data_IF_383474418882
#
_entry.id   IF_383474418882
#
_cell.length_a   1.000
_cell.length_b   1.000
_cell.length_c   1.000
_cell.angle_alpha   90.00
_cell.angle_beta   90.00
_cell.angle_gamma   90.00
#
_symmetry.space_group_name_H-M   'P 1'
#
loop_
_entity.id
_entity.type
_entity.pdbx_description
1 polymer ?
#
# COMPACT_ATOMS: atom_id res chain seq x y z
N UNK A 1 38.12 24.22 -4.03
CA UNK A 1 38.36 25.20 -4.87
C UNK A 1 37.45 26.16 -4.82
N UNK A 2 37.84 27.47 -4.29
CA UNK A 2 36.84 28.35 -5.03
C UNK A 2 37.27 28.83 -5.99
N UNK A 3 36.19 28.78 -7.11
CA UNK A 3 35.79 29.07 -8.38
C UNK A 3 35.93 30.83 -8.46
N UNK A 4 36.79 31.58 -9.35
CA UNK A 4 36.69 32.98 -9.54
C UNK A 4 35.20 33.29 -9.80
N UNK A 5 34.65 34.49 -9.56
CA UNK A 5 33.28 35.28 -10.30
C UNK A 5 33.63 34.94 -11.66
N UNK A 6 34.67 35.69 -12.30
CA UNK A 6 34.95 34.96 -14.24
C UNK A 6 35.23 34.22 -14.66
N UNK A 7 35.58 32.42 -13.88
CA UNK A 7 35.76 31.49 -14.34
C UNK A 7 34.64 30.71 -14.12
N UNK A 8 33.25 31.40 -13.43
CA UNK A 8 31.89 30.57 -13.05
C UNK A 8 31.42 31.38 -14.21
N UNK A 9 31.87 32.78 -14.60
CA UNK A 9 30.56 33.24 -15.94
C UNK A 9 30.87 32.64 -17.12
N UNK A 10 32.23 32.36 -17.40
CA UNK A 10 32.73 31.85 -18.61
C UNK A 10 32.16 30.60 -18.81
N UNK A 11 32.16 29.95 -17.97
CA UNK A 11 31.29 28.64 -17.66
C UNK A 11 30.30 27.99 -18.09
N UNK A 12 29.26 29.21 -17.29
CA UNK A 12 27.55 29.01 -17.61
C UNK A 12 27.40 29.67 -19.13
N UNK A 13 28.22 30.16 -20.06
CA UNK A 13 27.63 30.39 -20.96
C UNK A 13 28.39 29.58 -22.43
N UNK A 14 29.07 29.15 -22.03
CA UNK A 14 29.88 27.97 -22.91
C UNK A 14 29.13 26.92 -23.74
N UNK A 15 28.20 26.48 -24.24
CA UNK A 15 27.49 25.31 -24.57
C UNK A 15 28.62 24.52 -25.08
N UNK A 16 28.13 23.04 -24.15
CA UNK A 16 29.15 21.93 -24.68
C UNK A 16 29.06 21.23 -25.80
N UNK A 17 29.71 21.35 -26.27
CA UNK A 17 29.89 19.70 -27.65
C UNK A 17 29.21 18.58 -27.16
N UNK A 18 28.14 18.18 -27.88
CA UNK A 18 27.72 16.96 -27.91
C UNK A 18 28.17 15.95 -28.91
N UNK A 19 28.44 14.76 -27.80
CA UNK A 19 29.16 13.29 -28.47
C UNK A 19 28.19 12.25 -27.79
N UNK A 20 28.18 11.13 -28.90
CA UNK A 20 27.19 10.56 -29.05
C UNK A 20 27.97 8.93 -28.88
N UNK A 21 28.35 8.52 -27.79
CA UNK A 21 28.87 7.42 -27.69
C UNK A 21 28.65 6.15 -26.80
N UNK A 22 29.06 5.28 -26.51
CA UNK A 22 28.44 3.67 -26.35
C UNK A 22 28.88 3.46 -25.36
N UNK A 23 28.75 4.11 -23.87
CA UNK A 23 29.33 4.12 -22.87
C UNK A 23 28.65 2.96 -21.62
N UNK A 24 27.92 2.70 -22.00
CA UNK A 24 27.01 1.51 -20.93
C UNK A 24 26.66 2.31 -19.57
N UNK A 25 26.41 3.46 -19.67
CA UNK A 25 25.35 4.47 -18.89
C UNK A 25 24.60 3.91 -18.47
N UNK A 26 23.55 3.86 -17.26
CA UNK A 26 22.57 3.79 -16.84
C UNK A 26 22.24 4.69 -15.52
N UNK A 27 21.01 5.09 -15.43
CA UNK A 27 20.76 6.64 -14.90
C UNK A 27 19.59 5.93 -13.69
N UNK A 28 19.93 4.41 -13.56
CA UNK A 28 19.32 3.67 -12.19
C UNK A 28 20.20 2.98 -11.51
N UNK A 29 21.86 3.64 -11.36
CA UNK A 29 22.72 2.89 -10.61
C UNK A 29 22.41 2.25 -9.40
N UNK A 30 21.24 2.58 -8.41
CA UNK A 30 20.36 1.98 -7.35
C UNK A 30 20.19 1.10 -7.37
N UNK A 31 19.55 0.35 -8.54
CA UNK A 31 18.98 -0.87 -8.67
C UNK A 31 20.16 -1.66 -8.53
N UNK A 32 21.50 -2.14 -8.03
CA UNK A 32 22.11 -2.92 -7.65
C UNK A 32 21.96 -3.12 -5.97
N UNK A 33 21.04 -2.41 -5.80
CA UNK A 33 20.80 -2.78 -3.68
C UNK A 33 19.46 -3.62 -4.16
N UNK A 34 18.67 -3.73 -5.54
CA UNK A 34 17.31 -4.37 -5.74
C UNK A 34 17.90 -5.79 -6.07
N UNK A 35 19.21 -5.58 -6.88
CA UNK A 35 19.69 -6.80 -7.51
C UNK A 35 20.21 -7.86 -6.13
N UNK A 36 20.79 -7.39 -5.48
CA UNK A 36 20.92 -7.92 -4.00
C UNK A 36 19.97 -8.40 -3.42
N UNK A 37 19.04 -7.56 -2.88
CA UNK A 37 17.63 -7.56 -2.10
C UNK A 37 17.24 -8.96 -2.83
N UNK A 38 16.77 -8.93 -4.40
CA UNK A 38 15.91 -9.83 -5.11
C UNK A 38 16.45 -10.60 -4.63
N UNK A 39 17.75 -11.08 -5.07
CA UNK A 39 18.57 -12.39 -5.11
C UNK A 39 18.39 -12.67 -3.16
N UNK A 40 18.60 -12.39 -2.11
CA UNK A 40 18.84 -12.43 -0.80
C UNK A 40 17.17 -13.30 -0.89
N UNK A 41 15.61 -12.70 -1.17
CA UNK A 41 14.56 -13.57 -0.58
C UNK A 41 14.17 -14.18 -1.75
N UNK A 42 15.06 -14.55 -2.85
CA UNK A 42 14.90 -15.70 -4.02
C UNK A 42 13.38 -15.46 -4.60
N UNK A 43 13.29 -13.64 -5.16
CA UNK A 43 12.09 -13.49 -5.69
C UNK A 43 11.74 -14.06 -6.84
N UNK A 44 12.98 -14.34 -7.96
CA UNK A 44 12.51 -15.00 -9.27
C UNK A 44 12.49 -16.44 -9.05
N UNK A 45 12.87 -17.12 -7.93
CA UNK A 45 12.41 -18.48 -8.04
C UNK A 45 10.94 -18.44 -7.58
N UNK A 46 10.52 -17.57 -6.17
CA UNK A 46 9.07 -17.70 -5.74
C UNK A 46 8.36 -17.59 -7.16
N UNK A 47 8.83 -16.61 -7.47
CA UNK A 47 7.56 -16.04 -9.13
C UNK A 47 7.72 -16.75 -9.92
N UNK A 48 8.62 -17.94 -10.23
CA UNK A 48 8.51 -18.87 -10.92
C UNK A 48 7.80 -20.02 -10.64
N UNK A 49 7.10 -20.29 -9.41
CA UNK A 49 6.46 -21.32 -8.89
C UNK A 49 5.02 -20.96 -9.19
N UNK A 50 4.84 -19.01 -8.96
CA UNK A 50 3.43 -18.70 -9.56
C UNK A 50 3.36 -18.96 -10.97
N UNK A 51 4.28 -19.13 -12.00
CA UNK A 51 4.14 -19.32 -13.44
C UNK A 51 4.04 -20.90 -13.54
N UNK A 52 4.36 -21.48 -12.88
CA UNK A 52 4.55 -22.98 -13.39
C UNK A 52 3.88 -24.06 -14.64
N UNK A 53 2.87 -23.66 -14.38
CA UNK A 53 2.32 -24.23 -15.51
C UNK A 53 2.13 -23.50 -16.81
N UNK A 54 2.68 -22.35 -17.03
CA UNK A 54 2.48 -21.49 -18.21
C UNK A 54 3.81 -21.00 -18.52
N UNK A 55 5.01 -21.30 -18.34
CA UNK A 55 6.06 -20.84 -18.29
C UNK A 55 6.83 -21.09 -19.72
N UNK A 56 6.11 -20.96 -20.57
CA UNK A 56 6.90 -21.75 -21.61
C UNK A 56 7.00 -20.59 -22.93
N UNK A 57 6.97 -19.04 -22.64
CA UNK A 57 7.98 -18.60 -23.18
C UNK A 57 8.73 -18.79 -24.29
N UNK A 58 8.89 -18.64 -25.65
CA UNK A 58 10.09 -19.01 -26.51
C UNK A 58 10.96 -17.82 -26.08
N UNK A 59 11.06 -16.91 -25.61
CA UNK A 59 11.59 -15.82 -25.70
C UNK A 59 11.96 -15.20 -24.65
N UNK A 60 10.51 -14.65 -23.87
CA UNK A 60 10.82 -14.18 -22.46
C UNK A 60 9.82 -15.16 -21.54
N UNK A 61 10.22 -15.30 -20.91
CA UNK A 61 9.38 -16.06 -19.61
C UNK A 61 8.56 -15.08 -18.67
N UNK A 62 7.58 -15.44 -18.50
CA UNK A 62 6.22 -15.20 -17.77
C UNK A 62 6.84 -14.38 -16.50
N UNK A 63 7.68 -15.49 -16.04
CA UNK A 63 8.76 -14.77 -14.26
C UNK A 63 9.46 -13.07 -14.72
N UNK A 64 10.02 -13.03 -15.65
CA UNK A 64 10.77 -12.24 -16.05
C UNK A 64 9.89 -11.09 -16.20
N UNK A 65 9.12 -11.38 -17.59
CA UNK A 65 8.03 -10.10 -17.66
C UNK A 65 6.74 -9.65 -16.41
N UNK A 66 6.75 -10.07 -15.49
CA UNK A 66 6.69 -9.82 -13.71
C UNK A 66 7.02 -8.85 -13.46
N UNK A 67 8.62 -9.92 -12.98
CA UNK A 67 9.84 -8.71 -12.30
C UNK A 67 9.95 -7.28 -13.34
N UNK A 68 9.54 -7.36 -14.50
CA UNK A 68 9.80 -6.23 -15.31
C UNK A 68 8.94 -5.26 -15.12
N UNK A 69 7.66 -5.24 -14.76
CA UNK A 69 6.49 -4.98 -14.13
C UNK A 69 7.02 -4.13 -12.87
N UNK A 70 7.68 -4.88 -12.01
CA UNK A 70 7.72 -4.62 -10.51
C UNK A 70 8.95 -3.82 -10.78
N UNK A 71 9.82 -3.54 -11.87
CA UNK A 71 10.85 -2.49 -11.89
C UNK A 71 10.25 -1.50 -12.45
N UNK A 72 9.18 -1.40 -13.53
CA UNK A 72 8.70 -0.27 -14.05
C UNK A 72 8.48 0.29 -12.98
N UNK A 73 7.21 -0.01 -12.34
CA UNK A 73 6.64 0.40 -11.14
C UNK A 73 8.22 1.17 -9.89
N UNK A 74 8.77 0.27 -9.47
CA UNK A 74 9.99 0.87 -8.74
C UNK A 74 10.71 2.22 -9.43
N UNK A 75 10.75 1.88 -10.78
CA UNK A 75 11.41 3.67 -11.28
C UNK A 75 10.21 4.67 -11.28
N UNK A 76 9.31 4.22 -11.37
CA UNK A 76 7.92 5.38 -11.29
C UNK A 76 7.58 6.03 -12.21
N UNK A 77 7.60 4.83 -13.44
CA UNK A 77 6.62 4.44 -14.84
C UNK A 77 5.78 4.06 -14.61
N UNK A 78 4.50 4.59 -15.35
CA UNK A 78 2.77 4.33 -15.39
C UNK A 78 2.41 3.41 -16.18
N UNK A 79 2.73 4.19 -17.59
CA UNK A 79 1.77 3.69 -18.42
C UNK A 79 2.50 2.52 -18.59
N UNK A 80 2.12 1.45 -19.39
CA UNK A 80 3.47 0.15 -20.40
C UNK A 80 4.34 1.16 -21.32
N UNK A 81 3.79 1.79 -22.06
CA UNK A 81 5.20 2.50 -22.76
C UNK A 81 6.00 3.34 -22.42
N UNK A 82 6.10 3.26 -21.50
CA UNK A 82 6.89 4.05 -20.71
C UNK A 82 8.34 3.35 -20.53
N UNK A 83 8.00 1.91 -20.95
CA UNK A 83 9.12 0.64 -20.59
C UNK A 83 9.98 0.94 -21.98
N UNK A 84 10.05 2.19 -22.80
CA UNK A 84 10.68 2.79 -24.20
C UNK A 84 11.83 3.74 -23.26
N UNK A 85 11.50 4.06 -21.87
CA UNK A 85 12.81 5.31 -21.56
C UNK A 85 14.07 4.28 -20.90
N UNK A 86 13.97 3.02 -20.44
CA UNK A 86 14.76 2.20 -19.89
C UNK A 86 15.12 1.10 -20.45
N UNK A 87 14.65 0.83 -22.06
CA UNK A 87 14.44 -0.11 -22.66
C UNK A 87 16.00 -0.63 -22.79
N UNK A 88 16.68 0.67 -23.33
CA UNK A 88 18.71 0.20 -23.67
C UNK A 88 19.43 0.40 -21.87
N UNK A 89 19.24 0.71 -20.90
CA UNK A 89 19.67 0.94 -19.62
C UNK A 89 20.34 -0.53 -19.54
N UNK A 90 21.41 -0.80 -18.99
CA UNK A 90 22.36 -1.90 -19.24
C UNK A 90 21.93 -2.77 -17.43
N UNK A 91 21.55 -1.87 -17.07
CA UNK A 91 22.12 -2.13 -15.50
C UNK A 91 20.10 -2.86 -15.21
N UNK A 92 19.52 -2.70 -16.08
CA UNK A 92 18.00 -2.50 -15.84
C UNK A 92 17.82 -4.16 -16.87
N UNK A 93 18.85 -4.20 -18.20
CA UNK A 93 19.32 -5.32 -18.88
C UNK A 93 19.37 -6.55 -17.55
N UNK A 94 20.52 -5.95 -16.95
CA UNK A 94 21.46 -7.03 -16.17
C UNK A 94 20.26 -7.78 -14.84
N UNK A 95 19.52 -6.65 -14.35
CA UNK A 95 18.53 -7.10 -13.03
C UNK A 95 17.74 -8.44 -13.54
N UNK A 96 17.53 -7.69 -15.24
CA UNK A 96 16.14 -9.09 -15.79
C UNK A 96 16.95 -9.93 -16.48
N UNK A 97 18.46 -10.28 -16.36
CA UNK A 97 18.90 -11.20 -17.16
C UNK A 97 19.12 -11.35 -18.23
N UNK A 98 18.45 -10.25 -19.05
CA UNK A 98 18.28 -9.87 -21.02
C UNK A 98 19.25 -9.24 -21.63
N UNK A 99 19.78 -9.70 -22.70
CA UNK A 99 20.24 -8.67 -23.36
C UNK A 99 19.03 -7.63 -24.15
N UNK A 100 18.00 -7.85 -24.30
CA UNK A 100 17.12 -7.51 -25.04
C UNK A 100 15.86 -7.16 -23.97
N UNK A 101 15.45 -5.80 -23.33
CA UNK A 101 13.82 -5.59 -22.44
C UNK A 101 12.97 -6.03 -23.89
N UNK A 102 12.05 -6.85 -23.44
CA UNK A 102 10.85 -7.25 -23.56
C UNK A 102 9.98 -5.60 -24.02
N UNK A 103 9.59 -5.77 -25.07
CA UNK A 103 8.86 -4.43 -25.76
C UNK A 103 7.46 -4.15 -25.49
N UNK A 104 6.82 -3.04 -25.41
CA UNK A 104 5.40 -2.79 -24.46
C UNK A 104 4.30 -3.80 -25.11
N UNK A 105 4.50 -3.94 -26.55
CA UNK A 105 3.65 -5.05 -27.39
C UNK A 105 3.80 -6.81 -26.43
N UNK A 106 4.81 -7.16 -25.99
CA UNK A 106 5.15 -8.31 -25.49
C UNK A 106 4.46 -8.39 -23.70
N UNK A 107 4.87 -6.75 -23.13
CA UNK A 107 4.16 -6.70 -21.80
C UNK A 107 2.83 -7.22 -22.16
N UNK A 108 2.14 -6.12 -22.94
CA UNK A 108 0.36 -5.80 -23.15
C UNK A 108 0.00 -7.47 -23.24
N UNK A 109 0.34 -8.65 -24.19
CA UNK A 109 0.07 -9.70 -24.95
C UNK A 109 0.47 -10.82 -23.55
N UNK A 110 1.28 -10.16 -22.60
CA UNK A 110 1.23 -11.01 -21.12
C UNK A 110 -0.03 -10.89 -20.47
N UNK A 111 0.19 -9.34 -20.00
CA UNK A 111 -1.13 -9.10 -18.94
C UNK A 111 -2.38 -9.24 -20.09
N UNK A 112 -2.53 -9.59 -21.21
CA UNK A 112 -4.00 -10.32 -21.36
C UNK A 112 -3.77 -11.54 -21.80
N UNK A 113 -2.90 -12.49 -21.37
CA UNK A 113 -3.27 -13.94 -20.92
C UNK A 113 -2.86 -14.29 -19.84
N UNK A 114 -3.08 -13.05 -18.85
CA UNK A 114 -2.98 -13.47 -17.58
C UNK A 114 -4.69 -14.27 -17.40
N UNK A 115 -4.73 -15.31 -16.17
CA UNK A 115 -5.35 -15.69 -15.83
C UNK A 115 -5.57 -15.90 -14.22
N UNK A 116 -7.32 -17.00 -14.09
CA UNK A 116 -7.59 -16.86 -12.55
C UNK A 116 -6.54 -17.80 -11.63
N UNK A 117 -5.95 -18.38 -12.00
CA UNK A 117 -4.91 -19.21 -11.53
C UNK A 117 -3.50 -18.39 -11.43
N UNK A 118 -3.07 -17.84 -12.05
CA UNK A 118 -1.82 -17.27 -12.12
C UNK A 118 -1.69 -15.64 -11.31
N UNK A 119 -3.39 -15.20 -11.51
CA UNK A 119 -3.44 -14.55 -10.32
C UNK A 119 -3.64 -14.66 -9.08
N UNK A 120 -4.23 -16.06 -8.93
CA UNK A 120 -4.26 -16.60 -7.41
C UNK A 120 -2.93 -16.78 -6.57
N UNK A 121 -1.72 -17.59 -7.58
CA UNK A 121 -0.63 -17.66 -7.21
C UNK A 121 0.22 -16.60 -6.58
N UNK A 122 -0.16 -15.76 -7.67
CA UNK A 122 0.90 -14.27 -7.04
C UNK A 122 0.39 -13.89 -5.91
N UNK A 123 -1.03 -13.62 -5.84
CA UNK A 123 -1.93 -13.01 -4.42
C UNK A 123 -1.56 -13.78 -3.00
N UNK A 124 -0.89 -15.40 -3.71
CA UNK A 124 -0.38 -16.28 -2.35
C UNK A 124 0.51 -15.64 -2.10
N UNK A 125 1.35 -15.72 -3.08
CA UNK A 125 3.23 -15.43 -2.93
C UNK A 125 3.23 -14.23 -2.10
N UNK A 126 2.39 -13.55 -2.97
CA UNK A 126 2.54 -11.83 -2.04
C UNK A 126 2.15 -11.85 -0.47
N UNK A 127 0.93 -12.59 -0.16
CA UNK A 127 0.49 -12.95 1.04
C UNK A 127 1.59 -13.72 2.11
N UNK A 128 2.26 -14.68 0.91
CA UNK A 128 3.25 -15.47 2.41
C UNK A 128 4.19 -14.87 2.58
N UNK A 129 4.83 -14.40 1.47
CA UNK A 129 6.19 -12.66 1.74
C UNK A 129 6.05 -11.94 2.80
N UNK A 130 4.55 -11.40 2.94
CA UNK A 130 4.49 -10.52 4.32
C UNK A 130 3.80 -11.47 5.37
N UNK A 131 3.52 -12.40 5.53
CA UNK A 131 3.47 -13.79 6.64
C UNK A 131 4.69 -14.48 7.33
N UNK A 132 6.07 -14.45 6.36
CA UNK A 132 7.07 -14.84 6.41
C UNK A 132 7.90 -13.09 7.88
N UNK A 133 7.58 -12.30 7.05
CA UNK A 133 7.95 -11.25 7.56
C UNK A 133 7.62 -11.36 8.98
N UNK A 134 6.13 -11.29 9.39
CA UNK A 134 5.54 -11.15 10.74
C UNK A 134 5.59 -12.26 11.26
N UNK A 135 5.95 -13.58 10.73
CA UNK A 135 6.89 -14.55 11.64
C UNK A 135 8.30 -14.22 12.47
N UNK A 136 8.99 -13.71 11.71
CA UNK A 136 10.05 -12.94 12.38
C UNK A 136 10.18 -12.09 13.34
N UNK A 137 9.31 -10.83 12.98
CA UNK A 137 9.00 -10.05 14.20
C UNK A 137 8.31 -10.73 14.95
N UNK A 138 7.35 -11.27 15.27
CA UNK A 138 5.95 -11.85 16.03
C UNK A 138 5.62 -11.52 17.51
N UNK A 139 5.05 -10.07 16.56
CA UNK A 139 4.16 -9.16 17.54
C UNK A 139 3.19 -9.68 18.54
N UNK A 140 3.25 -9.53 19.81
CA UNK A 140 2.40 -9.43 20.81
C UNK A 140 1.02 -9.57 20.47
N UNK A 141 0.75 -8.44 19.70
CA UNK A 141 -0.36 -7.63 18.86
C UNK A 141 -0.33 -7.27 17.57
N UNK A 142 -1.11 -7.64 16.57
CA UNK A 142 -1.50 -7.20 15.35
C UNK A 142 -2.50 -6.88 14.85
N UNK A 143 -2.19 -5.45 14.25
CA UNK A 143 -3.35 -4.70 13.65
C UNK A 143 -3.99 -4.85 12.15
N UNK A 144 -4.65 -5.50 11.89
CA UNK A 144 -5.07 -5.67 10.26
C UNK A 144 -6.57 -4.23 10.41
N UNK A 145 -5.96 -3.52 9.42
CA UNK A 145 -6.97 -2.39 8.43
C UNK A 145 -7.70 -3.03 7.43
N UNK A 146 -8.79 -2.59 7.11
CA UNK A 146 -9.82 -2.90 5.90
C UNK A 146 -10.23 -1.65 5.53
N UNK A 147 -9.87 -1.60 4.04
CA UNK A 147 -10.87 -0.52 3.71
C UNK A 147 -10.74 -0.73 1.91
N UNK A 148 -11.66 -0.28 1.33
CA UNK A 148 -11.77 -0.08 -0.08
C UNK A 148 -10.98 1.14 -0.81
N UNK A 149 -10.65 0.99 -2.37
CA UNK A 149 -9.72 1.58 -3.03
C UNK A 149 -10.31 2.00 -4.55
N UNK A 150 -10.89 3.06 -4.76
CA UNK A 150 -11.65 2.87 -6.07
C UNK A 150 -10.71 3.35 -6.45
N UNK A 151 -10.49 2.37 -8.04
CA UNK A 151 -9.32 2.34 -9.35
C UNK A 151 -10.54 2.71 -10.49
N UNK A 152 -10.24 3.76 -10.69
CA UNK A 152 -11.05 4.52 -12.58
C UNK A 152 -10.53 4.11 -13.31
N UNK A 153 -11.68 3.93 -14.69
CA UNK A 153 -11.02 4.07 -15.76
C UNK A 153 -11.71 4.32 -16.84
N UNK A 154 -11.34 4.97 -17.77
CA UNK A 154 -11.65 5.18 -19.19
C UNK A 154 -12.64 4.18 -20.40
N UNK A 155 -11.90 3.12 -20.00
CA UNK A 155 -12.26 2.19 -20.56
C UNK A 155 -13.22 0.80 -20.54
N UNK A 156 -13.86 0.42 -21.00
CA UNK A 156 -14.45 -0.40 -20.99
C UNK A 156 -13.40 -1.73 -20.81
N UNK A 157 -13.38 -1.71 -19.43
CA UNK A 157 -12.46 -3.10 -19.39
C UNK A 157 -13.44 -4.12 -18.41
N UNK A 158 -13.15 -5.32 -18.83
CA UNK A 158 -13.64 -6.57 -18.36
C UNK A 158 -14.03 -6.36 -16.43
N UNK A 159 -15.08 -7.04 -16.43
CA UNK A 159 -15.24 -6.77 -14.64
C UNK A 159 -15.15 -5.54 -13.78
N UNK A 160 -15.13 -4.27 -14.66
CA UNK A 160 -15.71 -2.72 -14.16
C UNK A 160 -17.12 -2.34 -14.39
N UNK A 161 -17.11 -1.29 -13.51
CA UNK A 161 -18.57 -1.46 -13.17
C UNK A 161 -19.34 0.48 -12.63
N UNK A 162 -19.74 1.20 -13.26
CA UNK A 162 -20.51 2.15 -12.74
C UNK A 162 -20.81 2.62 -11.14
N UNK A 163 -20.64 3.17 -10.09
CA UNK A 163 -20.59 2.82 -8.93
C UNK A 163 -20.54 4.13 -8.07
N UNK A 164 -19.77 3.10 -6.89
CA UNK A 164 -19.45 4.53 -5.80
C UNK A 164 -18.12 5.44 -5.65
N UNK A 165 -17.59 5.47 -7.17
CA UNK A 165 -16.71 6.53 -7.63
C UNK A 165 -17.20 7.94 -6.96
N UNK A 166 -17.25 8.62 -6.27
CA UNK A 166 -17.34 9.93 -5.35
C UNK A 166 -16.61 11.13 -5.96
N UNK A 167 -15.16 10.66 -6.52
CA UNK A 167 -14.78 11.83 -7.69
C UNK A 167 -14.48 12.12 -8.62
N UNK A 168 -15.18 10.63 -9.61
CA UNK A 168 -15.65 10.75 -11.00
C UNK A 168 -17.00 9.96 -10.99
N UNK A 169 -18.31 10.93 -10.85
CA UNK A 169 -19.12 10.08 -10.77
C UNK A 169 -19.54 9.42 -12.73
N UNK A 170 -20.18 8.62 -13.02
CA UNK A 170 -20.40 8.21 -14.02
C UNK A 170 -19.13 7.54 -14.43
N UNK A 171 -18.14 7.37 -14.03
CA UNK A 171 -17.12 6.67 -14.85
C UNK A 171 -16.94 5.00 -13.88
N UNK A 172 -16.91 4.39 -15.26
CA UNK A 172 -16.13 2.91 -14.52
C UNK A 172 -15.29 3.00 -13.91
N UNK A 173 -15.27 1.73 -13.05
CA UNK A 173 -14.29 1.83 -12.10
C UNK A 173 -14.09 0.18 -11.21
N UNK A 174 -13.31 -0.42 -10.80
CA UNK A 174 -12.72 -1.13 -9.89
C UNK A 174 -13.28 -0.91 -8.12
N UNK A 175 -13.11 -1.64 -7.32
CA UNK A 175 -13.24 -1.08 -5.81
C UNK A 175 -12.65 -2.25 -5.09
N UNK A 176 -11.27 -2.85 -5.12
CA UNK A 176 -10.76 -3.47 -4.75
C UNK A 176 -10.76 -3.44 -3.23
N UNK A 177 -11.32 -4.17 -2.33
CA UNK A 177 -10.79 -4.31 -0.72
C UNK A 177 -9.48 -4.79 -0.39
N UNK A 178 -8.94 -3.98 0.51
CA UNK A 178 -7.48 -4.61 1.37
C UNK A 178 -7.55 -4.78 2.60
N UNK A 179 -6.96 -5.75 2.81
CA UNK A 179 -5.98 -5.35 4.08
C UNK A 179 -4.77 -5.12 4.08
N UNK A 180 -4.46 -4.24 5.18
CA UNK A 180 -3.26 -3.93 5.26
C UNK A 180 -2.91 -3.90 7.14
N UNK A 181 -1.62 -4.10 7.46
CA UNK A 181 -0.34 -4.18 8.84
C UNK A 181 -0.19 -3.14 9.14
N UNK A 182 -1.08 -2.59 10.44
CA UNK A 182 -0.36 -1.55 10.76
C UNK A 182 1.00 -1.38 11.19
N UNK A 183 1.93 -2.41 11.39
CA UNK A 183 2.98 -2.68 12.33
C UNK A 183 3.68 -2.45 11.28
N UNK A 184 3.81 -2.79 10.05
CA UNK A 184 4.77 -3.21 8.93
C UNK A 184 4.06 -2.27 7.85
N UNK A 185 3.24 -1.70 7.76
CA UNK A 185 2.81 -1.08 6.94
C UNK A 185 2.64 -1.50 5.30
N UNK A 186 2.64 -2.78 5.18
CA UNK A 186 2.13 -3.79 4.27
C UNK A 186 0.94 -4.13 4.21
N UNK A 187 0.41 -4.25 2.82
CA UNK A 187 -0.48 -5.22 1.94
C UNK A 187 -0.43 -6.42 1.94
N UNK A 188 -1.71 -7.02 3.25
CA UNK A 188 -1.49 -8.60 3.11
C UNK A 188 -1.92 -8.98 2.28
N UNK A 189 -3.19 -8.37 1.49
CA UNK A 189 -3.85 -8.97 0.49
C UNK A 189 -5.05 -8.58 -0.08
N UNK A 190 -5.56 -8.10 -0.72
CA UNK A 190 -6.59 -8.05 -1.51
C UNK A 190 -7.82 -8.52 -2.11
N UNK A 191 -8.79 -8.06 -2.11
CA UNK A 191 -10.43 -9.12 -2.59
C UNK A 191 -10.52 -7.61 -4.11
N UNK A 192 -10.38 -8.31 -5.43
CA UNK A 192 -10.43 -7.14 -6.36
C UNK A 192 -12.01 -7.25 -6.50
N UNK A 193 -12.55 -6.11 -6.81
CA UNK A 193 -14.39 -6.04 -7.06
C UNK A 193 -14.40 -5.10 -7.60
N UNK A 194 -15.95 -5.31 -8.28
CA UNK A 194 -16.80 -3.81 -9.45
C UNK A 194 -16.57 -3.11 -8.54
N UNK A 195 -16.69 -2.05 -9.01
CA UNK A 195 -17.04 -0.80 -8.48
C UNK A 195 -18.27 -0.32 -7.82
N UNK A 196 -19.54 -1.09 -8.17
CA UNK A 196 -20.50 -0.85 -7.96
C UNK A 196 -21.16 -1.90 -6.41
N UNK A 197 -20.15 -2.70 -5.82
CA UNK A 197 -20.34 -3.45 -5.24
C UNK A 197 -19.69 -2.71 -3.65
N UNK A 198 -20.94 -2.90 -2.69
CA UNK A 198 -20.77 -2.21 -1.62
C UNK A 198 -19.76 -3.15 -0.26
N UNK A 199 -19.18 -2.40 0.30
CA UNK A 199 -18.25 -2.51 1.14
C UNK A 199 -18.28 -4.12 1.86
N UNK A 200 -19.57 -4.24 2.12
CA UNK A 200 -19.74 -5.01 2.82
C UNK A 200 -20.00 -6.87 2.49
N UNK A 201 -19.97 -6.89 1.22
CA UNK A 201 -20.40 -7.53 0.32
C UNK A 201 -19.15 -8.60 -0.01
N UNK A 202 -19.08 -9.56 0.22
CA UNK A 202 -17.99 -10.64 0.65
C UNK A 202 -17.03 -10.10 1.62
N UNK A 203 -16.77 -8.71 2.15
CA UNK A 203 -16.04 -8.54 3.06
C UNK A 203 -16.05 -9.56 4.56
N UNK A 204 -16.99 -10.09 4.59
CA UNK A 204 -16.57 -10.96 6.23
C UNK A 204 -15.63 -12.16 5.24
N UNK A 205 -16.15 -12.85 4.43
CA UNK A 205 -15.28 -13.85 3.92
C UNK A 205 -13.56 -13.58 3.89
N UNK A 206 -13.55 -12.44 3.58
CA UNK A 206 -12.15 -11.71 3.41
C UNK A 206 -11.56 -11.61 4.48
N UNK A 207 -12.08 -10.96 5.44
CA UNK A 207 -11.36 -10.28 6.78
C UNK A 207 -10.81 -11.56 7.59
N UNK A 208 -12.09 -12.69 7.67
CA UNK A 208 -11.50 -13.86 8.19
C UNK A 208 -10.71 -14.61 7.62
N UNK A 209 -10.81 -14.73 6.39
CA UNK A 209 -9.59 -15.39 5.54
C UNK A 209 -8.38 -14.53 5.92
N UNK A 210 -8.04 -13.44 6.00
CA UNK A 210 -6.45 -12.62 6.35
C UNK A 210 -6.83 -12.88 7.84
N UNK A 211 -7.78 -13.07 8.96
CA UNK A 211 -7.25 -13.49 10.02
C UNK A 211 -6.53 -14.95 10.12
N UNK A 212 -7.63 -16.04 9.60
CA UNK A 212 -6.84 -17.29 9.68
C UNK A 212 -5.79 -17.37 9.04
N UNK A 213 -5.13 -16.94 8.11
CA UNK A 213 -3.90 -16.61 7.07
C UNK A 213 -2.69 -16.29 8.64
N UNK A 214 -3.33 -15.30 9.26
CA UNK A 214 -2.11 -14.82 10.22
C UNK A 214 -2.36 -15.70 11.60
N UNK A 215 -3.35 -16.23 11.81
CA UNK A 215 -3.60 -17.14 13.01
C UNK A 215 -2.52 -18.59 12.98
N UNK A 216 -2.83 -18.86 11.50
CA UNK A 216 -1.71 -20.08 11.38
C UNK A 216 -0.58 -19.82 11.44
N UNK A 217 -0.18 -18.64 11.30
CA UNK A 217 1.55 -18.95 11.73
C UNK A 217 2.02 -18.53 12.98
N UNK A 218 1.17 -17.26 13.21
CA UNK A 218 0.86 -16.83 14.81
C UNK A 218 0.15 -17.03 15.90
N UNK A 219 0.30 -18.28 16.02
CA UNK A 219 -1.28 -18.24 17.07
C UNK A 219 -1.22 -17.76 18.03
N UNK A 220 -0.11 -17.31 18.50
CA UNK A 220 -0.07 -16.28 20.02
C UNK A 220 -0.16 -14.79 20.02
N UNK A 221 -0.70 -14.54 18.81
CA UNK A 221 -0.39 -13.14 18.82
C UNK A 221 -1.98 -12.96 18.86
N UNK A 222 -2.46 -11.75 19.23
CA UNK A 222 -3.57 -11.03 19.68
C UNK A 222 -3.95 -10.53 18.23
N UNK A 223 -4.92 -10.82 17.43
CA UNK A 223 -5.20 -10.18 16.42
C UNK A 223 -6.16 -8.92 16.51
N UNK A 224 -6.49 -7.62 16.06
CA UNK A 224 -6.78 -7.01 16.38
C UNK A 224 -7.25 -6.35 15.02
N UNK A 225 -8.61 -5.81 14.56
CA UNK A 225 -9.66 -4.99 13.04
C UNK A 225 -10.12 -3.54 13.67
N UNK A 226 -9.62 -2.84 12.17
CA UNK A 226 -10.08 -1.42 12.54
C UNK A 226 -10.65 -1.44 11.24
N UNK A 227 -12.10 -1.29 11.05
CA UNK A 227 -12.37 -1.03 10.10
C UNK A 227 -14.29 0.24 9.59
N UNK A 228 -13.62 1.04 8.74
CA UNK A 228 -14.61 2.03 8.63
C UNK A 228 -16.05 1.79 8.66
N UNK A 229 -16.86 2.58 8.95
CA UNK A 229 -18.94 2.38 8.79
C UNK A 229 -19.14 1.80 7.54
N UNK A 230 -18.37 1.81 6.29
CA UNK A 230 -18.95 0.77 5.46
C UNK A 230 -19.23 -0.56 5.83
N UNK A 231 -17.91 -0.77 6.62
CA UNK A 231 -18.41 -2.10 6.97
C UNK A 231 -19.52 -2.59 8.42
N UNK A 232 -20.12 -1.64 8.97
CA UNK A 232 -21.44 -1.67 9.87
C UNK A 232 -22.18 -2.56 9.51
N UNK A 233 -21.87 -4.14 9.44
CA UNK A 233 -22.25 -4.84 9.60
C UNK A 233 -23.01 -6.34 10.46
N UNK A 234 -24.06 -6.71 11.23
CA UNK A 234 -24.13 -7.44 12.12
C UNK A 234 -23.16 -8.93 11.85
N UNK A 235 -23.21 -9.36 10.94
CA UNK A 235 -22.59 -10.93 10.46
C UNK A 235 -21.00 -10.75 10.44
N UNK A 236 -20.60 -9.01 10.47
CA UNK A 236 -19.12 -8.89 10.42
C UNK A 236 -18.63 -9.07 11.81
N UNK A 237 -19.87 -8.03 12.77
CA UNK A 237 -19.26 -7.66 14.21
C UNK A 237 -19.90 -9.20 15.22
N UNK A 238 -20.65 -9.90 14.58
CA UNK A 238 -20.78 -11.34 15.34
C UNK A 238 -19.56 -12.17 15.27
N UNK A 239 -19.26 -12.34 13.93
CA UNK A 239 -18.28 -13.62 13.59
C UNK A 239 -17.19 -12.84 14.02
N UNK A 240 -16.43 -11.48 14.24
CA UNK A 240 -15.46 -10.92 14.73
C UNK A 240 -15.40 -11.71 16.66
N UNK A 241 -16.80 -10.98 16.97
CA UNK A 241 -16.89 -11.38 18.38
C UNK A 241 -16.83 -12.67 18.99
N UNK A 242 -17.37 -13.76 18.03
CA UNK A 242 -17.49 -14.87 18.23
C UNK A 242 -16.54 -15.90 18.29
N UNK A 243 -15.28 -15.24 17.46
CA UNK A 243 -13.85 -15.89 17.38
C UNK A 243 -12.49 -14.82 18.41
N UNK A 244 -13.76 -14.24 19.65
CA UNK A 244 -12.61 -13.37 20.62
C UNK A 244 -11.92 -12.57 19.42
N UNK A 245 -11.75 -11.88 18.27
CA UNK A 245 -11.26 -10.76 17.81
C UNK A 245 -11.32 -9.65 17.85
N UNK A 246 -10.41 -8.79 18.82
CA UNK A 246 -10.91 -7.23 19.26
C UNK A 246 -11.06 -6.96 17.79
N UNK A 247 -12.01 -5.60 17.83
CA UNK A 247 -11.53 -4.49 16.90
C UNK A 247 -12.75 -2.95 17.20
N UNK A 248 -12.24 -2.20 16.26
CA UNK A 248 -13.00 -0.88 16.67
C UNK A 248 -13.69 -0.79 15.00
N UNK A 249 -14.58 0.11 14.62
CA UNK A 249 -15.40 0.05 13.44
C UNK A 249 -15.90 1.55 13.76
N UNK A 250 -16.32 2.60 12.40
CA UNK A 250 -16.77 3.63 12.34
C UNK A 250 -18.51 2.93 12.13
N UNK A 251 -19.55 3.62 13.35
CA UNK A 251 -20.83 3.75 12.56
C UNK A 251 -21.38 5.05 11.57
N UNK A 252 -22.23 4.63 10.75
CA UNK A 252 -23.02 5.50 10.07
C UNK A 252 -23.92 6.09 10.98
N UNK A 253 -24.17 6.57 11.97
CA UNK A 253 -24.63 6.84 13.18
C UNK A 253 -25.59 7.75 12.19
N UNK A 254 -25.48 8.89 11.06
CA UNK A 254 -26.44 9.73 10.83
C UNK A 254 -27.46 9.01 9.59
N UNK A 255 -27.50 7.92 9.89
CA UNK A 255 -28.46 6.80 9.08
C UNK A 255 -29.49 6.49 10.31
N UNK A 256 -28.78 6.42 11.69
CA UNK A 256 -29.76 5.68 12.38
C UNK A 256 -30.16 6.26 13.39
N UNK A 257 -31.34 6.53 13.83
CA UNK A 257 -32.13 7.74 14.53
C UNK A 257 -31.99 7.91 15.50
N UNK A 258 -31.76 6.38 16.36
CA UNK A 258 -32.21 5.89 17.56
C UNK A 258 -30.31 6.53 18.26
N UNK A 259 -29.39 6.30 17.64
CA UNK A 259 -28.46 7.36 17.60
C UNK A 259 -27.53 8.46 17.77
N UNK A 260 -28.98 9.60 17.09
CA UNK A 260 -29.16 10.52 16.68
C UNK A 260 -29.82 11.16 17.54
N UNK A 261 -30.81 10.25 18.53
CA UNK A 261 -31.61 11.04 19.72
C UNK A 261 -30.84 10.75 20.65
N UNK A 262 -30.25 10.09 20.67
CA UNK A 262 -28.88 9.75 21.86
C UNK A 262 -28.33 10.55 22.21
N UNK A 263 -27.23 11.36 20.96
CA UNK A 263 -26.51 12.32 20.67
C UNK A 263 -27.64 13.73 21.33
N UNK A 264 -28.49 14.26 20.37
CA UNK A 264 -29.23 15.39 21.00
C UNK A 264 -30.03 15.31 22.57
N UNK A 265 -30.10 14.20 23.00
CA UNK A 265 -30.55 13.86 24.26
C UNK A 265 -29.22 14.53 25.49
N UNK A 266 -28.15 14.02 24.92
CA UNK A 266 -26.94 13.72 25.71
C UNK A 266 -27.01 15.44 26.24
N UNK A 267 -27.23 15.38 27.79
CA UNK A 267 -26.76 16.76 28.66
C UNK A 267 -25.86 16.83 28.95
N UNK A 268 -24.67 15.38 29.28
CA UNK A 268 -23.68 15.36 30.08
C UNK A 268 -22.35 14.39 29.21
N UNK A 269 -21.64 15.08 29.13
CA UNK A 269 -20.46 14.62 28.03
C UNK A 269 -18.85 14.70 29.41
N UNK A 270 -18.21 13.65 29.10
CA UNK A 270 -16.73 13.51 29.44
C UNK A 270 -15.73 13.90 29.00
N UNK A 271 -14.88 14.36 29.67
CA UNK A 271 -13.58 15.10 28.37
C UNK A 271 -12.88 14.00 28.32
N UNK A 272 -12.35 13.86 27.21
CA UNK A 272 -11.15 13.64 26.17
C UNK A 272 -9.64 13.83 26.90
N UNK A 273 -9.82 14.82 26.19
CA UNK A 273 -9.09 16.35 26.28
C UNK A 273 -9.78 17.23 26.08
N UNK A 274 -8.77 18.75 25.54
CA UNK A 274 -9.52 20.23 26.25
C UNK A 274 -10.59 20.55 25.08
N UNK A 275 -10.32 19.54 23.83
CA UNK A 275 -11.68 19.91 22.55
C UNK A 275 -12.60 18.63 22.41
N UNK A 276 -12.00 17.70 23.23
CA UNK A 276 -13.14 16.39 22.81
C UNK A 276 -13.34 16.07 24.15
N UNK A 277 -14.94 15.75 23.94
CA UNK A 277 -15.97 15.16 24.56
C UNK A 277 -16.41 13.42 24.48
N UNK A 278 -16.89 12.76 25.01
CA UNK A 278 -17.55 11.56 24.89
C UNK A 278 -18.60 11.28 26.03
N UNK A 279 -19.49 10.32 25.44
CA UNK A 279 -20.06 9.10 26.23
C UNK A 279 -20.11 7.87 25.46
N UNK A 280 -20.44 7.18 26.70
CA UNK A 280 -20.85 5.39 26.29
C UNK A 280 -22.51 4.85 26.26
N UNK A 281 -22.67 3.95 25.55
CA UNK A 281 -23.75 3.45 25.39
C UNK A 281 -23.49 1.88 25.10
N UNK A 282 -24.50 0.84 25.79
CA UNK A 282 -24.30 -0.29 25.42
C UNK A 282 -25.92 -0.48 24.54
N UNK A 283 -25.82 -0.45 22.92
CA UNK A 283 -26.88 -0.33 22.10
C UNK A 283 -26.69 -1.80 20.88
N UNK A 284 -28.00 -1.86 20.69
CA UNK A 284 -27.68 -2.35 19.29
C UNK A 284 -28.81 -1.91 18.47
N UNK A 285 -28.87 -2.15 16.79
CA UNK A 285 -29.99 -2.26 16.42
C UNK A 285 -31.15 -3.17 16.53
N UNK A 286 -32.08 -2.65 16.37
CA UNK A 286 -33.04 -3.63 16.47
C UNK A 286 -33.21 -5.14 15.80
N UNK A 287 -32.34 -5.80 15.07
CA UNK A 287 -32.51 -6.59 13.75
C UNK A 287 -31.14 -7.51 14.45
N UNK A 288 -30.31 -6.81 14.95
CA UNK A 288 -28.74 -7.53 15.94
C UNK A 288 -29.24 -8.30 17.19
N UNK A 289 -29.02 -9.59 17.29
CA UNK A 289 -29.15 -10.49 18.62
C UNK A 289 -28.00 -9.67 19.39
N UNK A 290 -27.07 -8.89 18.94
CA UNK A 290 -26.35 -9.08 20.63
C UNK A 290 -26.25 -7.19 20.43
N UNK A 291 -25.81 -7.11 22.01
CA UNK A 291 -25.48 -5.47 22.35
C UNK A 291 -23.89 -5.52 22.31
N UNK A 292 -23.36 -4.26 21.91
CA UNK A 292 -22.39 -4.15 22.18
C UNK A 292 -21.92 -2.49 22.39
N UNK A 293 -20.58 -2.24 22.87
CA UNK A 293 -20.32 -0.49 23.31
C UNK A 293 -20.15 0.18 22.47
N UNK A 294 -20.93 0.91 22.59
CA UNK A 294 -20.45 2.14 21.39
C UNK A 294 -19.98 3.64 22.29
N UNK A 295 -19.04 4.18 21.54
CA UNK A 295 -18.41 5.36 22.14
C UNK A 295 -18.65 6.56 21.09
N UNK A 296 -19.76 7.62 21.90
CA UNK A 296 -19.87 8.64 21.06
C UNK A 296 -18.93 9.75 21.51
N UNK A 297 -18.06 10.22 20.44
CA UNK A 297 -17.26 11.26 20.72
C UNK A 297 -17.86 13.13 19.67
N UNK A 298 -17.57 13.66 20.22
CA UNK A 298 -17.95 15.00 20.10
C UNK A 298 -16.54 15.70 19.87
N UNK A 299 -16.14 16.35 18.92
CA UNK A 299 -14.63 17.05 18.46
C UNK A 299 -15.08 18.95 18.36
N UNK A 300 -14.79 19.38 18.94
CA UNK A 300 -15.07 21.24 18.96
C UNK A 300 -14.42 21.22 17.66
N UNK A 301 -15.25 22.24 16.66
CA UNK A 301 -14.76 22.54 15.79
C UNK A 301 -14.36 24.10 15.85
N UNK A 302 -12.96 24.35 15.44
CA UNK A 302 -12.50 25.68 15.48
C UNK A 302 -13.12 26.69 14.06
N UNK A 303 -13.37 25.66 12.99
CA UNK A 303 -13.54 26.53 11.43
C UNK A 303 -14.99 27.19 11.56
N UNK A 304 -14.89 28.53 11.72
CA UNK A 304 -16.12 29.08 11.04
C UNK A 304 -16.41 28.51 9.61
N UNK A 305 -17.48 27.67 9.06
CA UNK A 305 -17.90 27.72 7.45
C UNK A 305 -18.01 28.98 6.93
N UNK A 306 -16.72 28.47 5.88
CA UNK A 306 -17.28 30.13 4.80
C UNK A 306 -18.12 29.28 3.87
N UNK A 307 -19.14 29.71 3.89
CA UNK A 307 -20.08 29.52 2.73
C UNK A 307 -21.74 29.22 3.77
N UNK A 308 -22.90 29.42 2.31
CA UNK A 308 -24.03 28.93 3.17
C UNK A 308 -24.09 27.56 3.31
N UNK A 309 -24.38 27.14 5.21
CA UNK A 309 -25.23 26.68 5.61
C UNK A 309 -25.96 25.92 5.05
N UNK A 310 -25.59 24.75 4.38
CA UNK A 310 -26.96 23.33 3.97
C UNK A 310 -27.34 23.05 5.15
N UNK A 311 -28.66 23.55 5.31
CA UNK A 311 -29.24 22.70 6.50
C UNK A 311 -29.34 21.45 6.09
N UNK A 312 -28.48 20.33 6.53
CA UNK A 312 -28.95 19.17 6.38
C UNK A 312 -29.85 19.23 7.23
N UNK A 313 -30.73 18.46 7.24
CA UNK A 313 -32.10 17.76 7.99
C UNK A 313 -31.45 16.99 8.62
N UNK A 314 -30.29 16.60 9.00
CA UNK A 314 -29.72 15.06 9.72
C UNK A 314 -28.50 15.29 10.62
N UNK A 315 -28.18 16.98 10.51
CA UNK A 315 -27.38 17.24 11.44
C UNK A 315 -27.83 17.85 13.02
N UNK A 316 -26.97 16.88 14.25
CA UNK A 316 -27.55 17.39 15.52
C UNK A 316 -27.18 18.68 15.96
N UNK A 317 -28.48 19.47 16.26
CA UNK A 317 -28.50 20.84 16.79
C UNK A 317 -27.12 21.76 16.69
N UNK A 318 -25.86 20.49 17.39
CA UNK A 318 -24.92 21.29 18.01
C UNK A 318 -23.85 22.12 16.94
N UNK A 319 -24.06 22.95 16.34
CA UNK A 319 -23.69 23.68 15.68
C UNK A 319 -21.75 24.08 16.12
N UNK A 320 -20.80 23.22 16.59
CA UNK A 320 -20.00 23.80 16.80
C UNK A 320 -18.78 22.54 17.34
N UNK A 321 -19.48 21.02 17.00
CA UNK A 321 -19.01 20.23 17.32
C UNK A 321 -19.14 19.15 16.05
N UNK A 322 -18.13 18.43 15.76
CA UNK A 322 -17.82 17.17 14.67
C UNK A 322 -18.27 15.92 15.68
N UNK A 323 -19.35 14.71 14.66
CA UNK A 323 -19.42 13.64 15.87
C UNK A 323 -18.66 12.59 15.21
N UNK A 324 -17.93 11.51 15.89
CA UNK A 324 -17.95 10.43 15.52
C UNK A 324 -18.97 9.48 16.36
N UNK A 325 -19.40 8.37 15.88
CA UNK A 325 -19.58 7.15 16.88
C UNK A 325 -18.43 5.77 16.25
N UNK A 326 -18.07 5.08 17.81
CA UNK A 326 -17.36 3.69 17.10
C UNK A 326 -17.53 2.94 17.74
N UNK A 327 -17.91 1.44 17.24
CA UNK A 327 -18.54 0.24 17.78
C UNK A 327 -17.56 -0.45 18.09
N UNK A 328 -17.06 -0.79 19.52
CA UNK A 328 -16.34 -2.25 19.68
C UNK A 328 -16.60 -3.03 20.81
N UNK A 329 -16.06 -3.64 20.66
CA UNK A 329 -15.34 -5.35 22.09
C UNK A 329 -14.60 -5.35 22.95
N UNK A 330 -13.40 -3.77 22.77
CA UNK A 330 -12.56 -3.72 23.48
C UNK A 330 -12.75 -3.30 24.88
N UNK A 331 -12.29 -3.55 26.12
CA UNK A 331 -12.39 -3.15 27.04
C UNK A 331 -11.42 -1.83 27.49
N UNK A 332 -10.71 -1.38 26.84
CA UNK A 332 -10.06 -0.40 27.28
C UNK A 332 -10.84 0.86 27.88
N UNK A 333 -9.90 1.94 28.02
CA UNK A 333 -10.57 3.06 28.61
C UNK A 333 -10.95 3.94 27.28
N UNK A 334 -12.29 4.77 27.24
CA UNK A 334 -12.27 5.56 25.98
C UNK A 334 -11.30 6.17 24.95
N UNK A 335 -10.60 7.09 26.07
CA UNK A 335 -8.94 8.02 25.23
C UNK A 335 -8.24 6.54 24.54
N UNK A 336 -7.92 4.97 25.27
CA UNK A 336 -6.93 4.26 24.24
C UNK A 336 -8.33 4.14 23.15
N UNK A 337 -9.06 3.75 23.20
CA UNK A 337 -9.93 3.09 21.89
C UNK A 337 -10.18 4.46 20.75
N UNK A 338 -10.37 5.29 20.35
CA UNK A 338 -10.75 6.54 20.06
C UNK A 338 -8.88 6.50 19.65
N UNK A 339 -8.47 6.68 20.50
CA UNK A 339 -6.54 6.72 19.86
C UNK A 339 -6.35 5.51 19.09
N UNK A 340 -6.81 3.85 19.38
CA UNK A 340 -6.70 3.03 18.59
C UNK A 340 -7.34 3.10 17.02
N UNK A 341 -8.66 3.45 17.18
CA UNK A 341 -9.38 3.70 15.67
C UNK A 341 -8.91 4.50 14.62
N UNK A 342 -8.69 6.07 15.80
CA UNK A 342 -7.28 6.94 14.89
C UNK A 342 -6.70 6.34 14.12
N UNK A 343 -5.76 5.31 14.56
CA UNK A 343 -4.76 5.41 13.85
C UNK A 343 -5.00 4.55 12.13
N UNK A 344 -6.08 4.08 12.22
CA UNK A 344 -6.80 3.72 10.81
C UNK A 344 -6.33 4.87 9.67
N UNK A 345 -6.09 5.70 10.34
CA UNK A 345 -6.06 6.62 9.56
C UNK A 345 -4.23 6.76 8.59
N UNK A 346 -3.34 5.42 9.30
CA UNK A 346 -2.35 5.54 8.26
C UNK A 346 -2.35 4.83 7.06
N UNK A 347 -3.71 3.90 7.05
CA UNK A 347 -4.12 3.62 6.00
C UNK A 347 -4.46 4.07 4.34
N UNK A 348 -4.42 5.34 4.85
CA UNK A 348 -4.74 6.50 4.10
C UNK A 348 -3.39 6.53 2.69
N UNK A 349 -2.85 6.65 4.19
CA UNK A 349 -1.22 7.06 3.61
C UNK A 349 -0.71 6.35 2.72
N UNK A 350 -1.15 4.67 2.81
CA UNK A 350 -0.83 3.53 2.44
C UNK A 350 -1.42 3.44 0.34
N UNK A 351 -2.22 3.77 0.64
CA UNK A 351 -3.28 3.85 -0.68
C UNK A 351 -2.74 5.28 -1.28
N UNK A 352 -2.14 6.66 -0.60
CA UNK A 352 -1.79 7.19 -1.25
C UNK A 352 -0.25 7.20 -2.20
N UNK A 353 0.53 6.55 -1.24
CA UNK A 353 1.31 5.61 -2.24
C UNK A 353 1.37 5.19 -3.36
N UNK A 354 0.24 3.46 -3.22
CA UNK A 354 0.10 2.81 -4.04
C UNK A 354 -0.39 3.56 -5.39
N UNK A 355 -1.28 4.86 -5.16
CA UNK A 355 -1.85 5.48 -6.24
C UNK A 355 -0.75 6.13 -7.06
N UNK A 356 -0.19 7.00 -6.21
CA UNK A 356 0.65 7.82 -6.81
C UNK A 356 2.33 7.94 -7.19
N UNK A 357 2.64 6.49 -6.09
CA UNK A 357 4.25 6.03 -6.65
C UNK A 357 4.10 4.63 -7.03
N UNK A 358 3.00 4.01 -7.22
CA UNK A 358 3.24 2.38 -7.67
C UNK A 358 1.96 2.66 -8.74
N UNK A 359 1.05 3.59 -8.81
CA UNK A 359 0.22 3.57 -10.43
C UNK A 359 -0.54 3.01 -10.28
N UNK A 360 -1.22 2.43 -8.70
CA UNK A 360 -2.52 1.62 -8.92
C UNK A 360 -3.75 2.03 -9.63
N UNK A 361 -3.77 3.18 -9.83
CA UNK A 361 -4.95 3.47 -10.18
C UNK A 361 -4.95 4.08 -11.33
N UNK A 362 -3.98 3.00 -12.45
CA UNK A 362 -3.67 2.64 -14.09
C UNK A 362 -4.30 1.28 -14.16
N UNK A 363 -5.14 1.50 -15.15
CA UNK A 363 -5.99 0.21 -15.79
C UNK A 363 -5.20 -0.20 -17.11
N UNK A 364 -4.21 -1.13 -17.43
CA UNK A 364 -3.33 -1.03 -18.45
C UNK A 364 -4.30 -1.69 -19.83
N UNK A 365 -4.93 -2.86 -19.46
CA UNK A 365 -5.55 -3.64 -20.46
C UNK A 365 -7.42 -3.78 -20.29
N UNK A 366 -7.81 -4.13 -21.28
CA UNK A 366 -9.06 -4.88 -21.10
C UNK A 366 -9.56 -5.61 -20.26
N UNK A 367 -8.52 -7.00 -19.64
CA UNK A 367 -9.35 -8.37 -19.45
C UNK A 367 -9.18 -7.91 -17.85
N UNK A 368 -9.55 -8.81 -17.57
CA UNK A 368 -9.95 -8.76 -15.82
C UNK A 368 -8.58 -9.49 -15.14
N UNK A 369 -8.15 -10.35 -15.27
CA UNK A 369 -7.10 -10.74 -14.66
C UNK A 369 -5.78 -9.66 -15.20
N UNK A 370 -5.53 -9.66 -16.26
CA UNK A 370 -4.50 -8.60 -16.58
C UNK A 370 -4.38 -7.35 -15.69
N UNK A 371 -5.38 -6.65 -16.07
CA UNK A 371 -5.39 -5.96 -14.63
C UNK A 371 -5.22 -6.13 -13.00
N UNK A 372 -5.55 -7.59 -12.82
CA UNK A 372 -4.94 -7.84 -11.16
C UNK A 372 -4.00 -8.32 -11.05
N UNK A 373 -3.14 -8.74 -12.42
CA UNK A 373 -1.77 -9.20 -12.49
C UNK A 373 -0.92 -7.71 -12.53
N UNK A 374 -1.76 -6.62 -13.42
CA UNK A 374 -0.71 -5.48 -12.76
C UNK A 374 -0.64 -4.49 -11.41
N UNK A 375 -2.17 -4.90 -10.94
CA UNK A 375 -2.20 -4.64 -9.27
C UNK A 375 -1.49 -5.13 -8.60
N UNK A 376 -1.26 -6.56 -8.67
CA UNK A 376 -0.12 -7.17 -7.84
C UNK A 376 1.29 -6.89 -8.09
N UNK A 377 1.36 -6.23 -9.48
CA UNK A 377 2.91 -6.13 -9.89
C UNK A 377 3.36 -4.58 -8.75
N UNK A 378 2.56 -4.02 -9.25
CA UNK A 378 2.78 -2.88 -7.92
C UNK A 378 2.53 -3.18 -6.49
N UNK A 379 1.79 -4.21 -5.77
CA UNK A 379 1.68 -4.91 -4.59
C UNK A 379 2.98 -5.08 -4.11
N UNK A 380 3.53 -5.90 -4.98
CA UNK A 380 4.71 -6.35 -4.72
C UNK A 380 6.00 -4.99 -4.46
N UNK A 381 5.59 -3.92 -5.78
CA UNK A 381 6.62 -3.50 -5.49
C UNK A 381 6.78 -2.41 -4.50
N UNK A 382 5.04 -2.12 -3.90
CA UNK A 382 5.62 -1.65 -2.72
C UNK A 382 6.21 -2.12 -1.19
N UNK A 383 5.08 -3.21 -1.50
CA UNK A 383 5.77 -4.56 -0.31
C UNK A 383 7.13 -4.63 -0.33
N UNK A 384 7.64 -4.84 -1.57
CA UNK A 384 9.21 -5.11 -1.34
C UNK A 384 10.36 -3.42 -0.87
N UNK A 385 9.35 -2.64 -1.74
CA UNK A 385 10.23 -1.32 -0.98
C UNK A 385 9.95 -1.43 1.05
N UNK A 386 9.02 -1.86 1.32
CA UNK A 386 8.67 -1.66 2.86
C UNK A 386 9.56 -3.10 3.48
N UNK A 387 10.08 -4.39 2.60
CA UNK A 387 10.92 -4.82 2.91
C UNK A 387 12.32 -5.31 3.02
N UNK A 388 12.21 -4.22 1.79
CA UNK A 388 13.88 -3.46 1.93
C UNK A 388 14.17 -2.90 3.43
N UNK A 389 13.87 -1.70 3.40
CA UNK A 389 13.46 -0.81 4.26
C UNK A 389 13.69 -1.49 5.96
N UNK A 390 12.43 -2.67 6.22
CA UNK A 390 12.81 -3.30 7.50
C UNK A 390 13.87 -4.85 7.77
N UNK A 391 14.49 -4.73 6.34
CA UNK A 391 15.70 -5.68 6.54
C UNK A 391 17.22 -4.90 6.79
N UNK A 392 17.32 -3.84 6.23
CA UNK A 392 18.12 -2.79 6.38
C UNK A 392 18.30 -1.61 7.67
N UNK A 393 17.10 -1.93 8.31
CA UNK A 393 16.71 -0.95 9.40
C UNK A 393 16.45 -1.83 10.41
N UNK A 394 16.39 -1.65 12.04
CA UNK A 394 16.27 -1.27 13.05
C UNK A 394 14.45 -1.07 13.18
N UNK A 395 13.38 -1.59 13.62
CA UNK A 395 12.26 -0.99 14.27
C UNK A 395 12.70 0.06 15.40
N UNK A 396 12.38 1.50 15.43
CA UNK A 396 12.47 2.71 16.00
C UNK A 396 10.93 3.01 16.95
N UNK A 397 10.29 2.03 16.82
CA UNK A 397 8.69 2.22 17.73
C UNK A 397 8.37 0.87 18.76
N UNK A 398 7.68 1.52 20.07
CA UNK A 398 7.33 0.26 20.43
C UNK A 398 5.60 0.22 20.25
N UNK A 399 4.74 -0.76 20.51
CA UNK A 399 3.26 -0.85 19.96
C UNK A 399 2.89 0.54 20.90
N UNK A 400 2.21 1.52 20.45
CA UNK A 400 1.28 3.01 20.70
C UNK A 400 -0.07 1.95 20.94
N UNK A 401 -0.74 3.08 21.32
CA UNK A 401 -2.18 2.98 21.47
C UNK A 401 -2.94 2.76 20.17
N UNK A 402 -2.12 4.08 19.26
CA UNK A 402 -2.57 4.15 17.71
C UNK A 402 -1.74 2.94 16.72
N UNK A 403 -1.23 1.86 17.41
CA UNK A 403 -0.93 0.92 16.11
C UNK A 403 -0.18 1.77 15.50
N UNK A 404 0.80 2.54 15.53
CA UNK A 404 1.96 3.34 14.67
C UNK A 404 2.93 2.30 14.17
N UNK A 405 2.96 2.39 12.93
CA UNK A 405 3.97 1.32 11.95
C UNK A 405 4.62 1.03 13.32
N UNK A 406 5.90 0.14 13.58
CA UNK A 406 7.01 0.31 14.24
C UNK A 406 8.87 0.45 13.63
N UNK A 407 8.35 0.70 12.37
CA UNK A 407 9.33 1.67 11.65
C UNK A 407 8.83 2.89 10.68
N UNK A 408 9.97 4.06 10.97
CA UNK A 408 9.75 5.15 10.24
C UNK A 408 10.47 4.82 8.16
N UNK A 409 8.95 4.32 7.53
CA UNK A 409 9.33 4.12 6.37
C UNK A 409 9.61 5.44 5.57
N UNK A 410 10.50 5.72 4.89
CA UNK A 410 10.62 6.31 3.51
C UNK A 410 9.04 5.48 2.44
N UNK A 411 8.97 7.09 2.09
CA UNK A 411 7.94 6.65 0.98
C UNK A 411 8.58 6.05 -0.68
N UNK A 412 8.28 5.98 -1.01
CA UNK A 412 8.41 4.54 -2.13
C UNK A 412 9.02 6.44 -3.28
N UNK A 413 8.45 6.84 -3.67
CA UNK A 413 9.43 8.14 -4.44
C UNK A 413 10.40 8.49 -3.72
N UNK A 414 10.56 8.77 -2.40
CA UNK A 414 11.94 9.09 -1.82
C UNK A 414 12.83 8.69 -2.36
N UNK A 415 12.03 7.07 -1.60
CA UNK A 415 13.95 6.09 -2.06
C UNK A 415 14.22 5.90 -3.83
N UNK A 416 13.26 6.07 -4.34
CA UNK A 416 13.70 6.47 -5.55
C UNK A 416 14.45 7.43 -6.10
N UNK A 417 14.44 8.22 -5.81
CA UNK A 417 15.37 10.05 -5.72
C UNK A 417 16.14 9.93 -5.19
N UNK A 418 16.06 9.23 -3.96
CA UNK A 418 17.34 9.12 -3.08
C UNK A 418 18.90 7.72 -3.25
N UNK A 419 17.66 6.88 -4.00
CA UNK A 419 18.82 5.63 -4.26
C UNK A 419 18.74 5.07 -5.43
N UNK A 420 17.84 4.75 -6.20
CA UNK A 420 17.57 4.26 -7.59
C UNK A 420 18.07 4.92 -8.35
N UNK A 421 17.29 6.18 -8.66
CA UNK A 421 17.78 7.22 -9.97
C UNK A 421 19.03 7.87 -9.68
N UNK A 422 19.82 7.34 -9.96
CA UNK A 422 21.37 7.60 -9.65
C UNK A 422 22.14 7.44 -11.18
N UNK A 423 22.89 8.13 -11.78
CA UNK A 423 23.75 8.00 -12.92
C UNK A 423 24.79 7.03 -12.42
N UNK A 424 25.73 6.37 -13.21
CA UNK A 424 26.44 5.43 -13.06
C UNK A 424 26.99 4.65 -14.40
N UNK A 425 28.13 3.95 -14.48
CA UNK A 425 28.91 3.36 -15.83
C UNK A 425 28.93 1.93 -15.34
N UNK A 426 28.59 1.20 -16.53
CA UNK A 426 29.13 -0.30 -16.27
C UNK A 426 30.60 -0.30 -16.85
N UNK A 427 31.55 -1.03 -16.33
CA UNK A 427 32.55 -1.11 -17.17
C UNK A 427 33.24 -2.86 -16.93
N UNK A 428 34.05 -3.19 -17.22
CA UNK A 428 34.97 -4.32 -17.27
C UNK A 428 36.35 -4.23 -16.97
N UNK A 429 36.73 -3.34 -16.11
CA UNK A 429 38.62 -3.53 -15.79
C UNK A 429 38.62 -4.10 -15.63
N UNK A 430 39.69 -5.49 -16.40
CA UNK A 430 40.80 -6.78 -16.30
C UNK A 430 39.64 -7.58 -15.87
N UNK A 431 38.57 -7.23 -16.39
CA UNK A 431 37.14 -8.95 -16.84
C UNK A 431 36.08 -8.40 -15.64
N UNK A 432 36.42 -8.09 -14.45
CA UNK A 432 35.54 -7.73 -13.04
C UNK A 432 34.65 -6.84 -13.47
N UNK A 433 33.34 -6.88 -13.30
CA UNK A 433 32.57 -6.12 -13.36
C UNK A 433 32.18 -5.06 -12.33
N UNK A 434 32.36 -3.55 -12.61
CA UNK A 434 32.50 -2.41 -12.09
C UNK A 434 31.18 -1.53 -12.48
N UNK A 435 30.55 -0.91 -11.75
CA UNK A 435 29.73 0.10 -11.67
C UNK A 435 29.99 0.97 -10.76
N UNK A 436 30.84 2.28 -11.63
CA UNK A 436 31.24 3.57 -10.97
C UNK A 436 29.86 4.21 -11.17
N UNK A 437 29.37 4.76 -10.09
CA UNK A 437 29.08 6.29 -9.20
C UNK A 437 29.82 7.26 -9.19
N UNK A 438 28.88 8.75 -9.16
CA UNK A 438 29.65 9.68 -8.76
C UNK A 438 30.28 9.74 -7.40
N UNK A 439 31.29 10.45 -6.86
CA UNK A 439 31.94 10.43 -5.43
C UNK A 439 30.86 11.37 -4.70
N UNK A 440 30.10 11.12 -4.34
CA UNK A 440 29.20 11.73 -3.24
C UNK A 440 28.84 11.42 -2.31
N UNK A 441 29.48 12.16 -0.86
CA UNK A 441 30.02 10.92 0.22
C UNK A 441 28.14 10.53 1.09
N UNK A 442 27.39 11.24 0.96
CA UNK A 442 26.20 11.38 1.49
C UNK A 442 25.98 9.24 0.66
N UNK A 443 25.72 9.36 -0.94
CA UNK A 443 25.44 8.46 -1.28
C UNK A 443 26.18 7.79 -1.58
N UNK A 444 26.95 7.69 -1.18
CA UNK A 444 28.40 6.87 -1.06
C UNK A 444 28.11 5.03 -0.05
N UNK A 445 27.60 6.79 1.29
CA UNK A 445 27.42 5.73 2.60
C UNK A 445 26.14 4.96 2.86
N UNK A 446 24.99 5.79 1.93
CA UNK A 446 23.96 4.80 2.28
C UNK A 446 24.06 4.35 1.44
N UNK A 447 24.41 3.73 -0.15
CA UNK A 447 24.71 2.64 -0.86
C UNK A 447 24.62 1.54 -0.15
N UNK A 448 26.21 1.87 0.35
CA UNK A 448 27.20 0.93 1.06
C UNK A 448 26.69 0.38 2.43
N UNK A 449 26.09 1.21 2.99
CA UNK A 449 25.06 0.80 4.34
C UNK A 449 23.89 -0.12 3.77
N UNK A 450 23.30 -0.35 2.70
CA UNK A 450 22.18 -0.51 2.72
C UNK A 450 22.33 -2.00 1.73
N UNK A 451 24.07 -1.98 1.16
CA UNK A 451 24.16 -3.31 0.60
C UNK A 451 24.71 -4.00 1.73
N UNK A 452 25.35 -3.80 2.73
CA UNK A 452 26.14 -4.44 4.03
C UNK A 452 24.85 -5.14 4.77
N UNK A 453 23.95 -4.25 4.78
CA UNK A 453 22.74 -4.78 5.79
C UNK A 453 21.88 -5.65 4.73
N UNK A 454 21.87 -6.22 3.80
CA UNK A 454 21.27 -6.94 3.40
C UNK A 454 21.96 -8.06 2.97
N UNK A 455 21.11 -9.27 3.83
CA UNK A 455 21.98 -11.16 3.67
C UNK A 455 22.70 -10.81 2.68
N UNK A 456 23.37 -11.97 2.50
CA UNK A 456 24.32 -12.53 1.81
C UNK A 456 23.09 -13.84 1.08
N UNK A 457 23.46 -14.37 -0.20
CA UNK A 457 22.87 -15.37 -0.10
C UNK A 457 23.50 -16.36 0.12
N UNK A 458 22.81 -17.44 1.07
CA UNK A 458 23.36 -18.37 1.59
C UNK A 458 22.82 -19.63 0.43
#
# INVERSE_FOLDING_TARGET
MKYSKSETQSKVHAQPELKFESQALTSFAGLVIFQKFFASIELKRRLRTCFAPLNHGKIFNRTTLFIQLIIHLLLGYRELKDARYYQEDPLVKRLLGLNRIPDVATISRFLKEATAQTTQNLRRCLQEMVLMRLQMIAPPRLTLDFDGSVQSTKRRAEGSAVGFNKKKKGARSYYPLFCTIAQTMQVLDFLHRPGNVHDSNGAKTFILACIDAVQAILPATKIEVRMDSAFFSDQIIAALSERGIEFTLSVPFERLTELKGMIEQRRRWRYLDADTSYFESNWKPKCWNNRFRFLFIRTCTKKQQKGPVQLDLFIPYEYGYEFKVIITNKTLRPKRVAAYHEGRGSQEGIFGELKSHCHQDYIPVRTLHGNQTYLLAGLFAYNLVRELQMQTTSPVRCTTSKRASLWVFEKVDTLRKTVIQRAGRLTRPKGTLTLTISANHWIKRRLLNLLEAIPANT
#
